data_IF_541166313780
#
_entry.id   IF_541166313780
#
_cell.length_a   1.000
_cell.length_b   1.000
_cell.length_c   1.000
_cell.angle_alpha   90.00
_cell.angle_beta   90.00
_cell.angle_gamma   90.00
#
_symmetry.space_group_name_H-M   'P 1'
#
loop_
_entity.id
_entity.type
_entity.pdbx_description
1 polymer ?
#
# COMPACT_ATOMS: atom_id res chain seq x y z
N UNK A 1 -5.22 -17.70 22.31
CA UNK A 1 -5.98 -17.44 20.72
C UNK A 1 -5.18 -16.69 20.04
N UNK A 2 -4.61 -17.04 19.30
CA UNK A 2 -3.35 -16.34 17.97
C UNK A 2 -4.37 -15.11 17.34
N UNK A 3 -4.44 -14.09 17.34
CA UNK A 3 -4.87 -12.99 16.76
C UNK A 3 -4.70 -13.08 15.08
N UNK A 4 -5.76 -13.18 13.92
CA UNK A 4 -4.97 -13.32 12.73
C UNK A 4 -5.47 -11.97 12.16
N UNK A 5 -4.54 -11.49 11.30
CA UNK A 5 -5.10 -10.25 10.60
C UNK A 5 -5.89 -10.44 9.56
N UNK A 6 -6.88 -9.37 9.79
CA UNK A 6 -7.97 -8.70 9.09
C UNK A 6 -7.67 -8.71 7.36
N UNK A 7 -6.43 -8.29 6.91
CA UNK A 7 -6.33 -8.07 5.71
C UNK A 7 -5.80 -9.38 4.91
N UNK A 8 -4.61 -10.12 5.59
CA UNK A 8 -3.92 -11.03 4.81
C UNK A 8 -4.35 -12.33 5.35
N UNK A 9 -4.66 -12.63 6.66
CA UNK A 9 -5.02 -14.13 7.05
C UNK A 9 -3.81 -14.34 8.35
N UNK A 10 -2.65 -13.62 8.13
CA UNK A 10 -1.82 -14.22 8.94
C UNK A 10 -1.61 -14.22 10.30
N UNK A 11 -0.87 -15.24 11.19
CA UNK A 11 -1.23 -14.41 12.36
C UNK A 11 -0.11 -13.22 13.21
N UNK A 12 -0.57 -13.06 13.88
CA UNK A 12 -0.31 -11.24 14.45
C UNK A 12 1.04 -11.72 15.50
N UNK A 13 1.99 -11.77 15.13
CA UNK A 13 3.04 -12.15 16.47
C UNK A 13 3.50 -10.74 17.79
N UNK A 14 2.03 -10.24 17.93
CA UNK A 14 1.91 -8.66 18.71
C UNK A 14 1.26 -9.16 20.06
N UNK A 15 2.77 -8.48 20.97
CA UNK A 15 1.91 -8.49 22.43
C UNK A 15 0.65 -8.27 22.85
N UNK A 16 0.22 -6.99 21.90
CA UNK A 16 -1.24 -6.42 22.67
C UNK A 16 -2.18 -7.56 21.70
N UNK A 17 -3.57 -7.92 22.05
CA UNK A 17 -4.29 -8.34 21.95
C UNK A 17 -5.28 -7.38 20.84
N UNK A 18 -4.88 -5.98 21.02
CA UNK A 18 -6.21 -5.26 20.39
C UNK A 18 -5.21 -5.37 18.80
N UNK A 19 -4.31 -5.27 18.64
CA UNK A 19 -4.06 -5.30 17.33
C UNK A 19 -4.77 -6.30 16.23
N UNK A 20 -5.24 -4.99 15.27
CA UNK A 20 -6.04 -6.03 13.96
C UNK A 20 -5.10 -6.39 12.55
N UNK A 21 -3.95 -5.79 12.67
CA UNK A 21 -2.80 -5.67 11.08
C UNK A 21 -1.22 -6.56 11.68
N UNK A 22 -1.21 -7.40 11.05
CA UNK A 22 0.31 -7.76 11.03
C UNK A 22 1.02 -6.86 10.57
N UNK A 23 1.06 -5.84 9.50
CA UNK A 23 1.57 -4.92 9.42
C UNK A 23 1.12 -3.11 8.73
N UNK A 24 1.48 -2.11 9.10
CA UNK A 24 0.98 -0.71 8.29
C UNK A 24 0.51 -1.13 7.32
N UNK A 25 1.60 -1.29 6.25
CA UNK A 25 0.86 -2.13 4.64
C UNK A 25 -0.14 -2.67 5.15
N UNK A 26 -0.54 -3.74 5.41
CA UNK A 26 -1.72 -4.32 5.50
C UNK A 26 -2.84 -3.48 6.16
N UNK A 27 -2.57 -2.85 7.11
CA UNK A 27 -3.61 -1.24 7.73
C UNK A 27 -3.94 -0.70 6.55
N UNK A 28 -3.43 -0.38 5.56
CA UNK A 28 -3.33 0.97 4.78
C UNK A 28 -3.92 0.09 3.23
N UNK A 29 -3.52 -1.24 3.33
CA UNK A 29 -4.50 -2.44 2.18
C UNK A 29 -5.77 -2.34 2.52
N UNK A 30 -5.75 -2.45 4.10
CA UNK A 30 -7.25 -2.88 4.02
C UNK A 30 -8.24 -1.35 4.16
N UNK A 31 -7.61 -0.38 4.66
CA UNK A 31 -8.57 0.46 4.43
C UNK A 31 -8.63 1.09 2.59
N UNK A 32 -7.69 1.23 1.83
CA UNK A 32 -8.19 1.01 0.76
C UNK A 32 -9.28 0.25 0.03
N UNK A 33 -8.85 -1.24 0.65
CA UNK A 33 -10.24 -1.72 -0.09
C UNK A 33 -12.00 -1.71 0.61
N UNK A 34 -11.62 -0.69 1.64
CA UNK A 34 -12.83 -0.78 2.38
C UNK A 34 -13.28 0.99 1.72
N UNK A 35 -12.38 1.45 1.29
CA UNK A 35 -12.66 2.56 0.64
C UNK A 35 -13.25 2.32 -0.54
N UNK A 36 -12.69 1.95 -1.60
CA UNK A 36 -13.10 1.30 -3.11
C UNK A 36 -14.82 0.67 -3.02
N UNK A 37 -15.07 -0.56 -2.06
CA UNK A 37 -16.02 -0.48 -1.88
C UNK A 37 -17.08 0.43 -1.27
N UNK A 38 -17.21 1.46 -0.54
CA UNK A 38 -17.83 2.63 -0.55
C UNK A 38 -18.01 3.45 -1.98
N UNK A 39 -17.28 3.52 -2.74
CA UNK A 39 -17.52 4.01 -3.49
C UNK A 39 -18.12 3.27 -4.94
N UNK A 40 -18.38 2.05 -4.61
CA UNK A 40 -18.95 1.26 -5.45
C UNK A 40 -20.65 0.99 -5.66
N UNK A 41 -20.85 1.65 -4.54
CA UNK A 41 -22.74 1.77 -4.44
C UNK A 41 -22.94 0.34 -4.13
N UNK A 42 -22.04 -0.71 -3.98
CA UNK A 42 -22.67 -2.39 -3.52
C UNK A 42 -23.21 -1.85 -2.06
N UNK A 43 -24.34 -2.04 -1.87
CA UNK A 43 -25.15 -1.50 -0.72
C UNK A 43 -25.09 -4.03 -0.80
N UNK A 44 -24.18 -3.79 0.51
CA UNK A 44 -24.63 -5.37 1.15
C UNK A 44 -25.21 -5.20 2.71
N UNK A 45 -26.10 -5.60 2.19
CA UNK A 45 -26.63 -6.02 3.48
C UNK A 45 -26.44 -6.97 3.87
N UNK A 46 -24.94 -6.99 4.84
CA UNK A 46 -24.53 -7.74 6.17
C UNK A 46 -25.30 -8.00 6.89
N UNK A 47 -26.39 -8.77 7.48
CA UNK A 47 -26.82 -8.99 8.56
C UNK A 47 -26.17 -8.93 9.69
N UNK A 48 -26.50 -7.79 10.60
CA UNK A 48 -25.17 -7.82 12.57
C UNK A 48 -26.70 -7.56 13.02
N UNK A 49 -27.44 -8.96 13.21
CA UNK A 49 -28.39 -8.94 14.33
C UNK A 49 -28.45 -10.18 14.93
N UNK A 50 -27.99 -11.15 15.89
CA UNK A 50 -28.54 -12.02 16.25
C UNK A 50 -27.42 -12.37 17.53
N UNK A 51 -27.02 -12.27 18.52
CA UNK A 51 -26.78 -12.56 19.97
C UNK A 51 -27.93 -12.27 20.75
N UNK A 52 -28.98 -13.13 20.68
CA UNK A 52 -30.18 -12.94 21.68
C UNK A 52 -29.87 -14.12 22.53
N UNK A 53 -29.77 -13.90 24.30
CA UNK A 53 -29.42 -14.84 24.70
C UNK A 53 -30.62 -15.82 24.95
N UNK A 54 -30.43 -16.90 25.45
CA UNK A 54 -31.53 -18.18 25.79
C UNK A 54 -32.67 -17.42 26.62
N UNK A 55 -33.54 -17.72 26.28
CA UNK A 55 -34.87 -17.61 26.98
C UNK A 55 -34.97 -19.14 27.91
N UNK A 56 -34.74 -18.88 29.40
CA UNK A 56 -35.79 -20.40 30.19
C UNK A 56 -36.32 -19.61 31.24
N UNK A 57 -37.52 -19.25 31.45
CA UNK A 57 -38.44 -19.72 32.63
C UNK A 57 -38.20 -19.70 33.77
N UNK A 58 -38.67 -19.19 34.55
CA UNK A 58 -39.24 -19.17 36.10
C UNK A 58 -38.46 -20.23 37.27
N UNK A 59 -38.18 -19.31 38.47
CA UNK A 59 -38.40 -19.40 39.89
C UNK A 59 -38.24 -18.52 40.40
N UNK A 60 -39.29 -18.23 41.52
CA UNK A 60 -38.55 -17.64 42.80
C UNK A 60 -38.24 -18.16 43.89
N UNK A 61 -37.50 -17.51 44.49
CA UNK A 61 -37.15 -17.42 45.91
C UNK A 61 -35.77 -18.34 46.97
N UNK A 62 -35.55 -17.84 47.60
CA UNK A 62 -34.94 -17.52 48.84
C UNK A 62 -33.02 -17.98 48.74
N UNK A 63 -32.28 -16.90 49.34
CA UNK A 63 -31.45 -17.04 50.76
C UNK A 63 -30.17 -16.78 50.14
N UNK A 64 -29.49 -15.67 51.31
CA UNK A 64 -28.33 -16.14 52.12
C UNK A 64 -26.81 -15.95 51.07
N UNK A 65 -25.67 -16.03 51.62
CA UNK A 65 -25.21 -14.72 52.62
C UNK A 65 -23.27 -14.44 51.56
N UNK A 66 -22.95 -13.63 52.12
CA UNK A 66 -21.10 -12.72 52.46
C UNK A 66 -20.14 -13.42 52.33
N UNK A 67 -19.54 -12.90 50.97
CA UNK A 67 -18.00 -12.86 51.81
C UNK A 67 -16.93 -12.07 50.34
N UNK A 68 -16.75 -11.44 50.02
CA UNK A 68 -15.51 -10.76 50.82
C UNK A 68 -14.27 -10.84 50.27
N UNK A 69 -13.72 -9.95 49.46
CA UNK A 69 -12.67 -9.79 49.05
C UNK A 69 -12.23 -8.63 48.23
N UNK A 70 -11.39 -7.77 48.81
CA UNK A 70 -11.13 -6.22 47.60
C UNK A 70 -10.68 -6.67 45.99
N UNK A 71 -11.78 -6.63 45.41
CA UNK A 71 -10.53 -6.96 43.79
C UNK A 71 -10.34 -5.40 43.62
N UNK A 72 -9.29 -5.65 43.24
CA UNK A 72 -8.41 -4.50 42.94
C UNK A 72 -9.38 -3.82 41.80
N UNK A 73 -9.57 -2.40 41.45
CA UNK A 73 -10.13 -1.79 40.54
C UNK A 73 -9.73 -2.16 39.02
N UNK A 74 -10.04 -2.59 38.21
CA UNK A 74 -9.97 -2.49 36.99
C UNK A 74 -9.58 -1.01 36.12
N UNK A 75 -8.06 -0.66 36.36
CA UNK A 75 -7.56 0.32 35.84
C UNK A 75 -8.21 1.12 34.34
N UNK A 76 -9.69 1.44 34.23
CA UNK A 76 -9.99 1.88 33.44
C UNK A 76 -9.42 2.99 32.55
N UNK A 77 -9.17 2.22 30.95
CA UNK A 77 -8.45 2.60 30.15
C UNK A 77 -9.34 3.74 29.25
N UNK A 78 -8.86 5.21 29.50
CA UNK A 78 -9.22 6.25 29.01
C UNK A 78 -10.36 5.89 27.26
N UNK A 79 -11.17 6.07 27.29
CA UNK A 79 -12.30 5.84 26.57
C UNK A 79 -11.91 6.63 24.95
N UNK A 80 -11.61 5.48 24.47
CA UNK A 80 -10.77 6.29 22.96
C UNK A 80 -11.43 7.18 22.32
N UNK A 81 -10.80 8.50 22.08
CA UNK A 81 -12.07 9.34 21.44
C UNK A 81 -12.59 8.35 20.31
N UNK A 82 -14.00 8.76 19.63
CA UNK A 82 -14.53 9.06 18.74
C UNK A 82 -13.67 9.31 17.08
N UNK A 83 -13.15 8.18 16.41
CA UNK A 83 -13.01 7.96 15.26
C UNK A 83 -12.98 9.42 14.10
N UNK A 84 -12.15 10.50 14.07
CA UNK A 84 -12.92 11.37 12.94
C UNK A 84 -12.34 10.94 11.33
N UNK A 85 -12.84 11.41 10.77
CA UNK A 85 -12.68 11.14 9.52
C UNK A 85 -12.18 12.54 8.90
N UNK A 86 -10.89 12.21 9.00
CA UNK A 86 -9.82 13.28 7.81
C UNK A 86 -9.85 13.36 6.38
N UNK A 87 -10.78 13.96 5.84
CA UNK A 87 -10.61 14.37 4.76
C UNK A 87 -9.05 14.75 3.69
N UNK A 88 -8.45 14.36 2.82
CA UNK A 88 -7.10 14.39 2.18
C UNK A 88 -7.50 14.51 0.59
N UNK A 89 -7.30 15.27 0.20
CA UNK A 89 -7.83 15.77 -1.70
C UNK A 89 -6.23 14.88 -2.06
N UNK A 90 -5.36 14.36 -2.01
CA UNK A 90 -4.55 13.50 -2.10
C UNK A 90 -5.16 12.01 -2.04
N UNK A 91 -5.65 11.84 -1.17
CA UNK A 91 -6.02 10.08 -1.13
C UNK A 91 -7.32 10.07 -2.06
N UNK A 92 -8.01 10.91 -2.27
CA UNK A 92 -8.99 11.19 -3.15
C UNK A 92 -8.33 11.22 -4.91
N UNK A 93 -7.41 11.72 -5.24
CA UNK A 93 -7.00 11.63 -6.50
C UNK A 93 -6.05 10.59 -6.96
N UNK A 94 -5.82 9.85 -5.20
CA UNK A 94 -4.59 8.17 -5.23
C UNK A 94 -5.88 7.41 -6.28
N UNK A 95 -7.14 7.41 -5.10
CA UNK A 95 -8.23 7.01 -5.38
C UNK A 95 -8.85 6.44 -6.98
N UNK A 96 -9.14 8.29 -7.66
CA UNK A 96 -8.89 8.32 -8.59
C UNK A 96 -7.94 7.51 -10.01
N UNK A 97 -7.07 7.89 -9.73
CA UNK A 97 -6.07 7.18 -10.26
C UNK A 97 -6.08 5.72 -10.44
N UNK A 98 -6.55 5.17 -9.43
CA UNK A 98 -6.28 3.66 -8.80
C UNK A 98 -7.82 2.95 -9.97
N UNK A 99 -8.60 3.87 -9.35
CA UNK A 99 -10.07 3.39 -9.99
C UNK A 99 -10.13 3.25 -11.98
N UNK A 100 -9.58 4.88 -12.56
CA UNK A 100 -9.56 5.20 -13.76
C UNK A 100 -8.89 4.15 -14.73
N UNK A 101 -7.56 3.62 -13.70
CA UNK A 101 -6.74 2.54 -14.64
C UNK A 101 -7.46 1.38 -15.09
N UNK A 102 -6.94 0.75 -16.35
CA UNK A 102 -6.91 -0.36 -17.32
C UNK A 102 -5.92 -1.12 -16.63
N UNK A 103 -4.57 -0.55 -16.14
CA UNK A 103 -4.10 -1.03 -15.30
C UNK A 103 -4.31 -2.28 -13.94
N UNK A 104 -4.79 -1.56 -13.04
CA UNK A 104 -5.32 -2.37 -12.41
C UNK A 104 -6.07 -3.71 -13.07
N UNK A 105 -6.89 -4.11 -13.78
CA UNK A 105 -7.39 -5.19 -13.76
C UNK A 105 -6.17 -5.98 -14.69
N UNK A 106 -5.22 -5.34 -15.65
CA UNK A 106 -4.16 -6.32 -16.11
C UNK A 106 -3.30 -7.17 -15.18
N UNK A 107 -2.80 -6.03 -14.24
CA UNK A 107 -1.84 -6.77 -12.84
C UNK A 107 -2.52 -7.30 -12.00
N UNK A 108 -3.97 -7.01 -11.98
CA UNK A 108 -4.77 -8.03 -10.52
C UNK A 108 -4.61 -9.96 -11.17
N UNK A 109 -5.10 -9.64 -12.72
CA UNK A 109 -5.12 -11.02 -13.05
C UNK A 109 -3.90 -11.33 -14.18
N UNK A 110 -2.83 -11.35 -14.01
CA UNK A 110 -1.66 -11.28 -14.79
C UNK A 110 -1.78 -12.41 -15.87
N UNK A 111 -2.22 -13.45 -15.01
CA UNK A 111 -2.40 -15.13 -15.85
C UNK A 111 -3.33 -14.81 -17.45
N UNK A 112 -3.92 -14.02 -17.04
CA UNK A 112 -5.49 -13.94 -18.56
C UNK A 112 -4.62 -13.17 -19.37
N UNK A 113 -3.72 -12.48 -18.91
CA UNK A 113 -3.36 -11.46 -20.15
C UNK A 113 -1.87 -11.53 -21.01
N UNK A 114 -0.72 -12.42 -19.67
CA UNK A 114 0.83 -12.79 -19.67
C UNK A 114 0.47 -13.96 -19.38
N UNK A 115 1.27 -15.10 -20.98
CA UNK A 115 1.80 -16.11 -20.67
C UNK A 115 2.87 -16.11 -19.30
N UNK A 116 3.31 -17.30 -18.84
CA UNK A 116 4.34 -18.12 -17.87
C UNK A 116 5.95 -17.03 -18.41
N UNK A 117 6.26 -17.27 -19.99
CA UNK A 117 7.33 -16.49 -20.18
C UNK A 117 7.60 -14.67 -19.97
N UNK A 118 6.39 -14.35 -20.53
CA UNK A 118 5.88 -12.92 -20.52
C UNK A 118 5.96 -12.26 -18.73
N UNK A 119 5.59 -13.39 -18.46
CA UNK A 119 4.98 -13.09 -16.78
C UNK A 119 6.20 -12.67 -15.96
N UNK A 120 7.02 -13.53 -16.10
CA UNK A 120 8.69 -13.19 -15.66
C UNK A 120 8.77 -11.52 -15.71
N UNK A 121 8.98 -11.40 -17.33
CA UNK A 121 9.61 -10.42 -17.92
C UNK A 121 8.62 -9.11 -17.28
N UNK A 122 7.48 -8.90 -17.34
CA UNK A 122 6.31 -8.19 -16.50
C UNK A 122 6.95 -7.90 -14.86
N UNK A 123 7.08 -8.99 -13.81
CA UNK A 123 7.39 -9.35 -12.64
C UNK A 123 8.43 -8.42 -12.35
N UNK A 124 10.05 -9.14 -13.59
CA UNK A 124 11.38 -8.42 -13.51
C UNK A 124 11.15 -6.85 -13.56
N UNK A 125 10.24 -6.26 -14.10
CA UNK A 125 10.04 -4.71 -14.46
C UNK A 125 9.30 -4.23 -13.58
N UNK A 126 8.31 -4.66 -13.24
CA UNK A 126 7.14 -4.48 -12.37
C UNK A 126 8.15 -4.55 -10.43
N UNK A 127 8.86 -5.15 -10.37
CA UNK A 127 9.20 -4.87 -9.35
C UNK A 127 10.31 -3.78 -9.06
N UNK A 128 11.09 -3.44 -9.91
CA UNK A 128 11.83 -2.54 -9.89
C UNK A 128 11.29 -1.01 -9.94
N UNK A 129 10.31 -1.14 -10.89
CA UNK A 129 9.59 0.14 -10.98
C UNK A 129 8.93 0.55 -10.02
N UNK A 130 8.11 -0.13 -9.25
CA UNK A 130 7.54 -0.64 -8.13
C UNK A 130 8.83 0.24 -6.55
N UNK A 131 9.88 -0.27 -6.48
CA UNK A 131 10.96 0.16 -6.01
C UNK A 131 11.09 1.27 -6.12
N UNK A 132 11.35 2.06 -7.69
CA UNK A 132 11.77 3.13 -7.92
C UNK A 132 10.78 4.51 -7.46
N UNK A 133 9.69 4.00 -7.90
CA UNK A 133 8.44 4.91 -7.36
C UNK A 133 8.66 5.79 -6.07
N UNK A 134 8.70 4.39 -5.28
CA UNK A 134 8.50 4.34 -3.61
C UNK A 134 9.58 5.42 -3.36
N UNK A 135 11.22 5.34 -3.90
CA UNK A 135 12.38 6.36 -3.96
C UNK A 135 12.01 7.42 -4.49
N UNK A 136 11.48 7.53 -5.36
CA UNK A 136 10.89 9.08 -6.17
C UNK A 136 9.75 9.87 -4.71
N UNK A 137 9.10 9.04 -4.75
CA UNK A 137 7.64 9.54 -3.44
C UNK A 137 8.47 9.88 -2.14
N UNK A 138 9.23 9.62 -1.90
CA UNK A 138 10.17 9.30 -0.89
C UNK A 138 10.91 10.86 -1.04
N UNK A 139 11.76 11.11 -1.87
CA UNK A 139 12.95 11.81 -2.22
C UNK A 139 11.66 13.35 -2.55
N UNK A 140 10.97 13.14 -2.89
CA UNK A 140 9.69 14.47 -3.30
C UNK A 140 9.51 15.03 -1.85
N UNK A 141 9.68 14.24 -0.46
CA UNK A 141 9.45 14.83 0.53
C UNK A 141 10.73 15.53 1.02
N UNK A 142 11.84 15.18 0.88
CA UNK A 142 12.92 15.89 1.42
C UNK A 142 13.11 17.16 0.87
N UNK A 143 13.42 17.92 1.84
CA UNK A 143 14.25 19.60 1.37
C UNK A 143 15.13 19.99 0.53
N UNK A 144 15.75 18.85 0.80
CA UNK A 144 17.09 18.89 -0.78
C UNK A 144 17.64 17.08 -1.16
N UNK A 145 17.63 17.08 -2.00
CA UNK A 145 18.13 15.32 -2.89
C UNK A 145 19.81 15.60 -3.26
N UNK A 146 20.81 14.80 -2.54
CA UNK A 146 21.99 15.03 -3.25
C UNK A 146 22.25 14.59 -4.67
N UNK A 147 22.94 14.76 -5.30
CA UNK A 147 23.25 14.51 -6.62
C UNK A 147 23.55 12.95 -7.01
N UNK A 148 24.14 12.45 -6.27
CA UNK A 148 24.58 10.91 -6.02
C UNK A 148 23.55 10.44 -6.16
N UNK A 149 22.54 10.29 -5.11
CA UNK A 149 21.24 9.92 -5.12
C UNK A 149 20.73 9.76 -6.25
N UNK A 150 20.37 11.02 -6.67
CA UNK A 150 19.52 11.16 -7.77
C UNK A 150 19.87 10.70 -9.54
N UNK A 151 21.47 10.70 -9.03
CA UNK A 151 21.94 10.03 -10.48
C UNK A 151 22.17 8.40 -10.14
N UNK A 152 21.71 8.16 -9.00
CA UNK A 152 21.32 6.12 -8.78
C UNK A 152 20.57 5.64 -9.35
N UNK A 153 19.25 6.78 -8.98
CA UNK A 153 17.73 6.62 -8.94
C UNK A 153 17.29 6.11 -10.71
N UNK A 154 18.53 7.85 -11.30
CA UNK A 154 18.25 7.90 -12.55
C UNK A 154 18.78 6.12 -13.43
N UNK A 155 20.34 6.33 -12.63
CA UNK A 155 21.03 5.00 -13.59
C UNK A 155 20.26 3.72 -13.81
N UNK A 156 19.47 3.22 -12.37
CA UNK A 156 18.41 1.90 -11.63
C UNK A 156 17.36 2.11 -13.16
N UNK A 157 16.65 3.54 -13.71
CA UNK A 157 16.08 3.60 -14.79
C UNK A 157 16.75 3.21 -15.78
N UNK A 158 17.58 4.07 -16.15
CA UNK A 158 18.43 3.61 -17.83
C UNK A 158 18.84 2.27 -17.78
N UNK A 159 19.35 1.48 -16.27
CA UNK A 159 19.57 0.07 -16.25
C UNK A 159 17.92 -0.82 -16.78
N UNK A 160 16.98 -0.29 -16.31
CA UNK A 160 15.67 -1.16 -16.82
C UNK A 160 15.24 -0.86 -17.71
N UNK A 161 15.62 0.45 -18.56
CA UNK A 161 15.22 0.18 -20.13
C UNK A 161 16.17 -0.02 -20.71
N UNK A 162 17.38 -0.36 -20.31
CA UNK A 162 18.51 -1.07 -21.29
C UNK A 162 18.17 -2.81 -21.45
N UNK A 163 17.90 -3.27 -20.19
CA UNK A 163 17.27 -4.73 -19.74
C UNK A 163 16.48 -5.49 -21.57
N UNK A 164 16.98 -6.38 -21.06
CA UNK A 164 16.10 -7.43 -22.20
C UNK A 164 15.24 -7.47 -21.44
N UNK A 165 14.47 -7.25 -20.39
CA UNK A 165 13.15 -7.79 -19.76
C UNK A 165 12.41 -6.85 -20.56
N UNK A 166 12.83 -5.36 -20.27
CA UNK A 166 11.83 -4.74 -20.72
C UNK A 166 12.08 -4.02 -22.45
N UNK A 167 12.92 -4.55 -23.43
CA UNK A 167 12.53 -4.63 -24.92
C UNK A 167 12.26 -5.92 -24.83
N UNK A 168 11.78 -6.55 -23.84
CA UNK A 168 10.65 -7.96 -24.82
C UNK A 168 9.11 -7.82 -24.03
N UNK A 169 8.87 -6.21 -23.06
CA UNK A 169 7.83 -6.32 -22.66
C UNK A 169 6.70 -6.24 -23.78
N UNK A 170 5.69 -6.91 -23.69
CA UNK A 170 4.34 -6.19 -24.27
C UNK A 170 3.60 -4.85 -24.85
N UNK A 171 3.55 -4.91 -26.07
CA UNK A 171 2.75 -3.18 -25.58
C UNK A 171 1.76 -2.74 -24.72
N UNK A 172 0.95 -3.71 -24.00
CA UNK A 172 0.02 -4.06 -23.26
C UNK A 172 0.28 -3.35 -21.74
N UNK A 173 1.57 -3.82 -21.58
CA UNK A 173 2.16 -3.24 -20.15
C UNK A 173 1.67 -2.03 -19.95
N UNK A 174 1.21 -1.41 -18.47
CA UNK A 174 0.56 -0.15 -18.45
C UNK A 174 1.85 1.08 -18.46
N UNK A 175 2.86 0.87 -18.23
CA UNK A 175 4.12 1.89 -17.28
C UNK A 175 4.87 1.55 -18.24
N UNK A 176 5.14 1.30 -19.51
CA UNK A 176 6.07 1.84 -20.58
C UNK A 176 6.04 3.01 -20.44
N UNK A 177 5.52 3.85 -20.61
CA UNK A 177 5.60 5.44 -21.08
C UNK A 177 5.92 6.16 -19.37
N UNK A 178 5.10 5.93 -18.54
CA UNK A 178 5.43 6.31 -17.11
C UNK A 178 7.21 6.20 -16.66
N UNK A 179 7.82 4.96 -17.18
CA UNK A 179 9.35 4.72 -17.03
C UNK A 179 10.02 5.54 -18.19
N UNK A 180 9.49 5.64 -19.02
CA UNK A 180 10.19 6.45 -20.10
C UNK A 180 10.15 7.90 -19.61
N UNK A 181 9.30 8.84 -19.17
CA UNK A 181 8.91 9.55 -19.03
C UNK A 181 9.73 10.24 -17.68
N UNK A 182 9.71 9.69 -16.79
CA UNK A 182 10.00 9.82 -15.76
C UNK A 182 12.03 9.95 -15.56
N UNK A 183 12.47 8.72 -16.68
CA UNK A 183 13.81 8.62 -17.03
C UNK A 183 14.36 10.12 -17.69
N UNK A 184 13.65 10.83 -18.80
CA UNK A 184 14.08 11.56 -19.25
C UNK A 184 13.67 12.96 -18.63
N UNK A 185 12.86 13.17 -17.48
CA UNK A 185 12.53 13.91 -16.56
C UNK A 185 13.87 14.06 -15.19
N UNK A 186 14.11 13.02 -14.78
CA UNK A 186 14.96 12.72 -14.05
C UNK A 186 16.60 12.80 -14.68
N UNK A 187 16.67 12.64 -16.23
CA UNK A 187 17.87 13.01 -16.78
C UNK A 187 17.98 14.29 -16.87
N UNK A 188 17.15 15.28 -17.34
CA UNK A 188 17.25 16.84 -16.88
C UNK A 188 17.64 17.43 -15.84
N UNK A 189 17.35 16.71 -14.61
CA UNK A 189 17.27 17.22 -13.06
C UNK A 189 18.96 16.91 -12.52
N UNK A 190 19.19 15.75 -13.36
CA UNK A 190 20.40 15.44 -12.34
C UNK A 190 21.46 16.13 -13.18
N UNK A 191 21.52 16.18 -14.55
CA UNK A 191 22.79 17.47 -15.28
C UNK A 191 22.71 18.98 -14.52
N UNK A 192 21.44 19.52 -14.50
CA UNK A 192 21.31 20.70 -13.75
C UNK A 192 21.89 20.44 -11.78
N UNK A 193 21.92 19.36 -11.32
CA UNK A 193 22.47 19.01 -10.20
C UNK A 193 23.45 18.52 -10.26
N UNK A 194 24.47 18.31 -11.39
CA UNK A 194 25.61 18.05 -10.88
C UNK A 194 26.55 18.74 -10.86
N UNK A 195 26.30 20.50 -11.09
CA UNK A 195 26.57 21.57 -10.78
C UNK A 195 26.24 21.98 -9.04
N UNK A 196 25.33 21.88 -8.72
CA UNK A 196 24.65 22.34 -7.11
C UNK A 196 25.51 20.87 -6.51
N UNK A 197 25.35 20.10 -6.02
CA UNK A 197 25.89 18.82 -5.37
C UNK A 197 24.50 18.54 -4.55
N UNK A 198 23.21 19.62 -4.69
CA UNK A 198 22.04 19.40 -3.83
C UNK A 198 21.16 19.99 -4.57
N UNK A 199 20.15 19.38 -4.83
CA UNK A 199 18.71 19.92 -5.76
C UNK A 199 17.73 19.53 -5.08
N UNK A 200 16.31 20.31 -4.84
CA UNK A 200 14.82 20.22 -5.30
C UNK A 200 14.55 19.26 -5.98
N UNK A 201 14.26 17.83 -5.27
CA UNK A 201 13.24 17.39 -6.10
C UNK A 201 12.02 17.28 -5.44
N UNK A 202 11.03 17.84 -6.35
CA UNK A 202 9.40 18.10 -6.02
C UNK A 202 8.64 17.60 -6.56
N UNK A 203 7.21 16.95 -6.70
CA UNK A 203 6.29 16.21 -7.54
C UNK A 203 5.42 17.61 -7.28
N UNK A 204 4.27 17.87 -8.20
CA UNK A 204 3.46 17.89 -8.14
C UNK A 204 2.28 17.11 -7.18
N UNK A 205 1.43 18.04 -6.99
CA UNK A 205 -0.23 16.67 -6.15
C UNK A 205 -0.27 15.88 -6.96
N UNK A 206 -0.59 15.93 -8.36
CA UNK A 206 -1.57 15.24 -8.76
C UNK A 206 -0.44 14.22 -9.62
N UNK A 207 0.96 14.64 -9.92
CA UNK A 207 1.93 13.76 -10.17
C UNK A 207 2.29 12.83 -8.95
N UNK A 208 2.52 13.25 -7.73
CA UNK A 208 2.47 12.33 -6.57
C UNK A 208 1.35 11.14 -6.38
N UNK A 209 0.37 11.49 -6.67
CA UNK A 209 -1.05 10.81 -6.56
C UNK A 209 -0.93 9.67 -7.67
N UNK A 210 -0.52 10.05 -8.84
CA UNK A 210 -0.37 9.02 -9.75
C UNK A 210 0.69 8.23 -9.48
N UNK A 211 1.58 8.60 -9.29
CA UNK A 211 3.23 7.52 -9.18
C UNK A 211 2.26 6.95 -7.63
N UNK A 212 1.54 7.26 -6.82
CA UNK A 212 1.17 6.76 -5.32
C UNK A 212 0.38 5.70 -5.98
N UNK A 213 -0.88 5.88 -6.63
CA UNK A 213 -1.61 5.09 -7.20
C UNK A 213 -0.41 3.64 -8.19
N UNK A 214 0.33 4.25 -9.09
CA UNK A 214 1.17 2.97 -9.99
C UNK A 214 1.80 2.31 -8.65
N UNK A 215 2.46 2.81 -7.91
CA UNK A 215 2.88 1.88 -6.93
C UNK A 215 2.32 1.10 -6.15
N UNK A 216 0.81 1.51 -5.78
CA UNK A 216 -0.05 0.66 -5.26
C UNK A 216 -0.86 -0.70 -5.90
N UNK A 217 -1.24 0.09 -7.55
CA UNK A 217 -1.33 -1.26 -8.55
C UNK A 217 -0.52 -2.24 -8.52
N UNK A 218 0.87 -1.69 -8.96
CA UNK A 218 2.17 -2.84 -9.14
C UNK A 218 1.91 -3.79 -7.56
N UNK A 219 1.58 -3.41 -6.40
CA UNK A 219 1.64 -4.06 -5.05
C UNK A 219 0.66 -5.39 -5.27
N UNK A 220 -0.31 -5.33 -6.49
CA UNK A 220 -0.82 -6.23 -6.41
C UNK A 220 -0.26 -7.35 -7.05
N UNK A 221 0.69 -7.48 -8.00
CA UNK A 221 1.52 -7.95 -8.75
C UNK A 221 2.94 -8.67 -8.23
N UNK A 222 3.20 -7.78 -7.55
CA UNK A 222 5.33 -7.87 -6.91
C UNK A 222 5.21 -7.56 -5.37
N UNK A 223 6.15 -8.34 -4.62
CA UNK A 223 6.28 -7.82 -3.19
C UNK A 223 6.98 -6.18 -3.39
N UNK A 224 7.24 -5.62 -2.31
CA UNK A 224 8.36 -4.35 -1.98
C UNK A 224 9.41 -5.60 -1.71
N UNK A 225 10.48 -4.44 -2.43
CA UNK A 225 12.21 -4.80 -1.95
C UNK A 225 12.65 -2.89 -2.02
N UNK A 226 13.31 -3.45 -1.29
CA UNK A 226 14.62 -2.33 -0.81
C UNK A 226 15.56 -1.60 -1.80
N UNK A 227 15.59 -0.81 -2.47
CA UNK A 227 16.38 -0.65 -3.62
C UNK A 227 18.10 -1.73 -3.90
N UNK A 228 18.56 -1.33 -2.20
CA UNK A 228 19.72 -2.61 -2.48
C UNK A 228 19.46 -3.89 -2.37
N UNK A 229 18.01 -4.44 -2.48
CA UNK A 229 17.65 -6.02 -2.49
C UNK A 229 17.75 -6.51 -4.30
N UNK A 230 17.75 -5.00 -5.13
CA UNK A 230 17.53 -5.33 -6.72
C UNK A 230 18.68 -4.96 -7.67
N UNK A 231 18.33 -6.36 -8.18
CA UNK A 231 19.78 -6.42 -9.25
C UNK A 231 19.85 -5.39 -10.36
N UNK A 232 19.72 -4.29 -11.09
CA UNK A 232 19.45 -3.41 -11.90
C UNK A 232 19.64 -3.74 -13.25
N UNK A 233 21.38 -4.05 -13.09
CA UNK A 233 22.15 -4.30 -14.35
C UNK A 233 22.22 -5.65 -14.85
N UNK A 234 21.48 -6.00 -16.14
CA UNK A 234 21.51 -7.15 -16.58
C UNK A 234 22.40 -7.66 -17.93
#
# INVERSE_FOLDING_TARGET
MSTVCLHCGKPIQSQRSTKKYCSDSCKQLAFYKRSSLLSSGATLQETLSDNQPPANISNQSAGKLLNGNPTALPEQQPAEAPYQWVYSRLIEQVAEYVDSGHALLLLQHPGEYWNSYTLSTVKWVSIRLRCLLENLIRLSNLPAVNYETLRAVLEAFNDIIASRHFRLLRPDYPYTNIIKELTGKLAVLAKQGKRKQTTRFRLTLNRKAELMAARHILAGLVPPARFSELEFKE
#
